data_IF_132812824702
#
_entry.id   IF_132812824702
#
_cell.length_a   1.000
_cell.length_b   1.000
_cell.length_c   1.000
_cell.angle_alpha   90.00
_cell.angle_beta   90.00
_cell.angle_gamma   90.00
#
_symmetry.space_group_name_H-M   'P 1'
#
loop_
_entity.id
_entity.type
_entity.pdbx_description
1 polymer ?
#
# COMPACT_ATOMS: atom_id res chain seq x y z
N UNK A 1 -19.96 24.78 4.58
CA UNK A 1 -20.91 23.79 5.06
C UNK A 1 -20.09 22.45 4.87
N UNK A 2 -20.04 21.54 5.33
CA UNK A 2 -19.06 20.61 5.15
C UNK A 2 -19.96 19.67 4.24
N UNK A 3 -19.00 19.18 3.12
CA UNK A 3 -20.22 17.95 2.12
C UNK A 3 -19.99 16.62 2.53
N UNK A 4 -20.86 16.29 3.51
CA UNK A 4 -20.69 14.77 4.34
C UNK A 4 -20.61 14.12 2.63
N UNK A 5 -19.89 13.03 3.38
CA UNK A 5 -19.93 11.89 1.94
C UNK A 5 -19.64 10.60 2.77
N UNK A 6 -20.44 9.60 1.64
CA UNK A 6 -20.38 8.38 2.67
C UNK A 6 -19.80 6.95 1.89
N UNK A 7 -19.21 7.13 0.52
CA UNK A 7 -18.43 6.77 -0.43
C UNK A 7 -17.21 7.30 -1.17
N UNK A 8 -16.52 7.21 -1.45
CA UNK A 8 -14.83 7.44 -2.26
C UNK A 8 -15.06 6.34 -3.59
N UNK A 9 -14.92 6.48 -4.64
CA UNK A 9 -14.78 5.52 -5.42
C UNK A 9 -13.61 6.33 -6.34
N UNK A 10 -12.25 5.18 -7.04
CA UNK A 10 -11.30 5.20 -7.58
C UNK A 10 -11.42 4.50 -8.56
N UNK A 11 -11.48 4.99 -9.89
CA UNK A 11 -10.71 4.01 -10.98
C UNK A 11 -9.33 4.52 -10.89
N UNK A 12 -8.50 3.47 -10.91
CA UNK A 12 -6.95 4.04 -11.02
C UNK A 12 -6.80 3.64 -12.59
N UNK A 13 -5.81 4.39 -13.21
CA UNK A 13 -6.00 3.90 -14.44
C UNK A 13 -4.61 3.90 -14.74
N UNK A 14 -3.81 2.88 -14.72
CA UNK A 14 -2.35 3.38 -14.94
C UNK A 14 -1.41 3.70 -16.16
N UNK A 15 -0.74 4.68 -16.54
CA UNK A 15 -0.37 4.95 -17.74
C UNK A 15 0.41 3.97 -18.05
N UNK A 16 0.90 3.15 -19.24
CA UNK A 16 1.85 2.05 -20.10
C UNK A 16 2.36 3.16 -20.35
N UNK A 17 3.44 3.06 -20.93
CA UNK A 17 4.76 3.81 -21.82
C UNK A 17 4.11 3.13 -23.56
N UNK A 18 3.20 1.97 -23.59
CA UNK A 18 2.89 1.41 -24.59
C UNK A 18 1.54 1.54 -25.05
N UNK A 19 1.51 2.21 -26.23
CA UNK A 19 0.10 2.53 -27.33
C UNK A 19 -0.67 0.73 -27.52
N UNK A 20 -1.44 0.69 -26.37
CA UNK A 20 -3.02 -0.15 -27.00
C UNK A 20 -3.30 -1.47 -25.88
N UNK A 21 -3.17 -1.50 -24.86
CA UNK A 21 -3.82 -1.26 -23.63
C UNK A 21 -4.33 -0.82 -22.66
N UNK A 22 -5.39 0.02 -22.41
CA UNK A 22 -5.48 0.61 -20.62
C UNK A 22 -5.71 -0.26 -20.11
N UNK A 23 -5.14 -1.03 -19.69
CA UNK A 23 -5.65 -2.02 -17.93
C UNK A 23 -5.95 -1.11 -17.07
N UNK A 24 -6.99 -0.69 -16.48
CA UNK A 24 -7.41 0.53 -15.54
C UNK A 24 -7.51 -1.36 -14.02
N UNK A 25 -7.22 -0.44 -13.12
CA UNK A 25 -7.67 -0.99 -11.75
C UNK A 25 -8.91 -0.60 -11.34
N UNK A 26 -9.55 -0.81 -11.38
CA UNK A 26 -11.14 -0.18 -10.38
C UNK A 26 -10.88 -0.53 -9.25
N UNK A 27 -10.76 0.70 -8.49
CA UNK A 27 -9.91 0.29 -6.73
C UNK A 27 -11.29 1.12 -6.19
N UNK A 28 -12.47 0.38 -5.73
CA UNK A 28 -13.43 0.71 -5.13
C UNK A 28 -13.20 0.55 -3.60
N UNK A 29 -13.30 2.21 -2.96
CA UNK A 29 -13.36 2.02 -1.37
C UNK A 29 -14.54 2.60 -0.53
N UNK A 30 -14.94 1.55 0.36
CA UNK A 30 -16.47 1.94 0.63
C UNK A 30 -16.43 1.24 2.05
N UNK A 31 -17.78 1.97 3.02
CA UNK A 31 -18.03 1.29 4.13
C UNK A 31 -18.67 0.04 4.33
N UNK A 32 -18.69 -0.44 4.49
CA UNK A 32 -20.09 -1.93 4.47
C UNK A 32 -21.36 -1.72 4.55
N UNK A 33 -22.21 -0.89 5.54
CA UNK A 33 -23.78 -0.52 5.08
C UNK A 33 -23.74 0.86 5.31
N UNK A 34 -23.69 1.08 3.79
CA UNK A 34 -24.38 2.75 3.34
C UNK A 34 -25.46 3.40 4.05
N UNK A 35 -26.64 2.36 3.86
CA UNK A 35 -28.25 2.91 3.54
C UNK A 35 -28.50 3.43 5.36
N UNK A 36 -27.98 3.35 5.88
CA UNK A 36 -28.19 3.51 7.38
C UNK A 36 -26.94 3.99 8.23
N UNK A 37 -26.19 4.59 7.68
CA UNK A 37 -24.97 5.11 8.56
C UNK A 37 -24.84 6.73 8.30
N UNK A 38 -24.23 7.15 9.55
CA UNK A 38 -24.37 8.61 9.32
C UNK A 38 -23.16 9.05 8.54
N UNK A 39 -23.27 10.37 8.59
CA UNK A 39 -22.38 10.95 7.76
C UNK A 39 -20.98 10.62 8.20
N UNK A 40 -19.54 10.23 8.02
CA UNK A 40 -18.35 10.12 8.13
C UNK A 40 -17.42 11.83 7.85
N UNK A 41 -17.19 12.02 9.08
CA UNK A 41 -16.44 13.41 8.84
C UNK A 41 -14.80 13.62 7.97
N UNK A 42 -14.19 12.39 8.60
CA UNK A 42 -12.98 11.95 8.07
C UNK A 42 -13.37 11.82 6.26
N UNK A 43 -14.41 11.42 5.75
CA UNK A 43 -14.77 10.89 4.32
C UNK A 43 -14.02 11.94 3.18
N UNK A 44 -13.68 13.06 3.41
CA UNK A 44 -13.73 13.91 2.50
C UNK A 44 -12.18 14.24 2.62
N UNK A 45 -11.13 14.22 4.10
CA UNK A 45 -10.21 14.18 3.94
C UNK A 45 -9.47 12.80 3.19
N UNK A 46 -10.13 11.20 3.38
CA UNK A 46 -9.67 10.32 2.93
C UNK A 46 -9.67 10.51 1.67
N UNK A 47 -10.25 10.78 1.16
CA UNK A 47 -11.07 11.35 -0.50
C UNK A 47 -10.11 11.83 -1.01
N UNK A 48 -9.25 13.47 -0.17
CA UNK A 48 -8.73 14.29 -1.06
C UNK A 48 -6.89 13.58 -0.99
N UNK A 49 -6.12 12.79 0.30
CA UNK A 49 -5.29 12.46 0.30
C UNK A 49 -5.03 11.36 -0.42
N UNK A 50 -6.16 10.72 -0.68
CA UNK A 50 -5.35 9.58 -1.50
C UNK A 50 -5.60 9.86 -3.04
N UNK A 51 -6.63 10.81 -3.39
CA UNK A 51 -6.35 11.16 -4.63
C UNK A 51 -4.63 12.16 -5.05
N UNK A 52 -4.36 12.40 -4.25
CA UNK A 52 -2.88 13.60 -3.64
C UNK A 52 -1.93 12.00 -3.94
N UNK A 53 -1.72 11.20 -3.26
CA UNK A 53 -1.09 10.30 -2.90
C UNK A 53 -1.13 9.53 -4.67
N UNK A 54 -2.24 9.44 -5.23
CA UNK A 54 -2.22 8.63 -6.39
C UNK A 54 -1.47 9.19 -7.25
N UNK A 55 -2.01 10.72 -7.66
CA UNK A 55 -1.19 11.91 -8.69
C UNK A 55 0.32 11.83 -8.41
N UNK A 56 1.05 11.80 -6.84
CA UNK A 56 2.29 11.69 -6.62
C UNK A 56 2.85 10.35 -7.27
N UNK A 57 1.66 9.49 -7.16
CA UNK A 57 2.59 7.90 -7.76
C UNK A 57 2.50 7.73 -9.31
N UNK A 58 1.85 9.33 -10.16
CA UNK A 58 1.88 9.60 -11.33
C UNK A 58 0.57 8.08 -12.08
N UNK A 59 -0.30 7.67 -11.18
CA UNK A 59 -1.52 7.43 -11.40
C UNK A 59 -2.68 8.17 -12.43
N UNK A 60 -3.01 7.65 -13.25
CA UNK A 60 -4.61 8.77 -13.76
C UNK A 60 -5.73 8.22 -12.54
N UNK A 61 -6.63 9.15 -12.14
CA UNK A 61 -7.56 8.68 -11.34
C UNK A 61 -8.68 9.59 -12.00
N UNK A 62 -9.93 8.47 -11.74
CA UNK A 62 -10.94 8.85 -12.22
C UNK A 62 -12.31 8.58 -10.64
N UNK A 63 -12.36 9.93 -9.88
CA UNK A 63 -12.57 10.01 -8.70
C UNK A 63 -14.04 10.19 -8.44
N UNK A 64 -14.89 9.60 -7.69
CA UNK A 64 -16.74 9.72 -7.41
C UNK A 64 -16.83 9.87 -5.94
N UNK A 65 -17.86 10.58 -5.51
CA UNK A 65 -18.15 10.94 -4.25
C UNK A 65 -19.73 10.70 -4.48
N UNK A 66 -20.60 9.90 -3.18
CA UNK A 66 -21.63 9.55 -2.73
C UNK A 66 -22.13 9.09 -4.11
N UNK A 67 -21.59 8.04 -4.56
CA UNK A 67 -22.02 6.84 -5.20
C UNK A 67 -22.76 6.17 -4.61
N UNK A 68 -24.28 6.15 -5.25
CA UNK A 68 -25.82 5.24 -5.01
C UNK A 68 -25.36 3.44 -4.65
N UNK A 69 -25.84 2.76 -4.19
CA UNK A 69 -25.97 1.38 -4.47
C UNK A 69 -26.22 0.94 -6.04
N UNK A 70 -26.94 1.96 -6.72
CA UNK A 70 -27.96 1.47 -7.99
C UNK A 70 -27.76 2.08 -8.88
N UNK A 71 -26.76 3.15 -8.31
CA UNK A 71 -25.70 3.78 -9.58
C UNK A 71 -24.17 4.35 -9.40
N UNK A 72 -23.60 2.97 -8.97
CA UNK A 72 -22.10 3.65 -8.95
C UNK A 72 -21.21 4.41 -10.75
N UNK A 73 -22.09 4.02 -11.18
CA UNK A 73 -21.40 4.27 -12.56
C UNK A 73 -22.83 5.25 -13.62
N UNK A 74 -22.73 6.90 -14.15
CA UNK A 74 -23.28 7.52 -14.90
C UNK A 74 -23.23 6.61 -16.32
N UNK A 75 -23.17 5.16 -16.19
CA UNK A 75 -22.95 4.25 -17.76
C UNK A 75 -24.66 3.96 -17.82
N UNK A 76 -25.62 4.51 -18.52
CA UNK A 76 -26.66 3.67 -19.29
C UNK A 76 -26.69 2.37 -19.28
N UNK A 77 -27.26 1.85 -18.13
CA UNK A 77 -27.81 0.44 -18.45
C UNK A 77 -27.25 -0.95 -17.58
N UNK A 78 -27.22 -0.95 -16.34
CA UNK A 78 -26.96 -1.97 -15.24
C UNK A 78 -27.91 -1.83 -14.20
N UNK A 79 -28.67 -2.29 -14.00
CA UNK A 79 -29.69 -2.27 -12.95
C UNK A 79 -29.11 -4.33 -12.04
N UNK A 80 -28.21 -4.35 -11.36
CA UNK A 80 -27.90 -5.34 -10.47
C UNK A 80 -27.63 -4.82 -9.04
N UNK A 81 -28.39 -4.75 -8.04
CA UNK A 81 -28.03 -5.32 -6.17
C UNK A 81 -26.13 -5.10 -6.62
N UNK A 82 -26.11 -4.39 -5.07
CA UNK A 82 -25.19 -4.37 -3.62
C UNK A 82 -23.45 -4.17 -4.46
N UNK A 83 -22.79 -3.34 -3.68
CA UNK A 83 -21.37 -3.30 -4.30
C UNK A 83 -20.62 -4.50 -4.31
N UNK A 84 -21.21 -5.64 -3.26
CA UNK A 84 -20.72 -7.16 -3.40
C UNK A 84 -20.67 -8.10 -4.53
N UNK A 85 -21.99 -7.57 -5.01
CA UNK A 85 -22.13 -8.22 -6.68
C UNK A 85 -21.94 -7.27 -7.50
N UNK A 86 -21.28 -5.83 -7.58
CA UNK A 86 -20.53 -5.48 -8.68
C UNK A 86 -20.44 -6.05 -9.47
N UNK A 87 -20.68 -6.42 -10.85
CA UNK A 87 -20.24 -7.20 -11.82
C UNK A 87 -19.55 -6.70 -12.65
N UNK A 88 -17.85 -6.14 -11.97
CA UNK A 88 -17.22 -5.69 -12.47
C UNK A 88 -16.14 -6.22 -13.18
N UNK A 89 -16.39 -6.29 -14.57
CA UNK A 89 -15.16 -6.48 -15.57
C UNK A 89 -13.97 -7.07 -15.17
N UNK A 90 -13.57 -7.96 -15.84
CA UNK A 90 -12.09 -8.83 -15.69
C UNK A 90 -10.64 -7.61 -15.36
N UNK A 91 -9.88 -7.42 -14.17
CA UNK A 91 -9.25 -6.54 -13.60
C UNK A 91 -9.32 -5.84 -13.01
N UNK A 92 -10.32 -6.04 -12.07
CA UNK A 92 -11.26 -5.02 -10.83
C UNK A 92 -10.73 -5.24 -9.05
N UNK A 93 -10.19 -4.81 -8.43
CA UNK A 93 -10.29 -5.02 -7.15
C UNK A 93 -11.30 -3.89 -6.24
N UNK A 94 -12.26 -4.31 -5.09
CA UNK A 94 -13.06 -3.48 -4.71
C UNK A 94 -12.36 -4.13 -3.01
N UNK A 95 -12.27 -2.78 -2.47
CA UNK A 95 -12.07 -2.85 -1.32
C UNK A 95 -13.39 -1.76 -0.48
N UNK A 96 -13.56 -2.86 0.67
CA UNK A 96 -14.72 -2.10 1.39
C UNK A 96 -13.61 -1.87 3.47
N UNK A 97 -13.55 -1.03 3.76
CA UNK A 97 -13.30 -0.32 5.02
C UNK A 97 -13.35 -0.68 5.92
N UNK A 98 -14.36 -1.28 6.07
CA UNK A 98 -15.29 -2.69 6.76
C UNK A 98 -15.94 -3.74 6.34
N UNK A 99 -16.39 -5.30 7.46
CA UNK A 99 -16.44 -6.10 6.50
C UNK A 99 -18.58 -6.00 6.71
N UNK A 100 -18.99 -6.73 4.99
CA UNK A 100 -20.41 -6.54 5.31
C UNK A 100 -21.01 -6.60 6.67
N UNK A 101 -22.40 -5.35 6.80
CA UNK A 101 -23.03 -5.54 8.00
C UNK A 101 -22.66 -5.23 9.19
N UNK A 102 -21.01 -4.66 9.30
CA UNK A 102 -20.64 -3.92 10.55
C UNK A 102 -20.41 -2.56 10.40
N UNK A 103 -20.67 -1.49 11.51
CA UNK A 103 -20.95 -0.57 11.62
C UNK A 103 -19.20 -0.25 12.16
N UNK A 104 -18.33 1.01 11.68
CA UNK A 104 -17.10 0.72 11.89
C UNK A 104 -16.99 1.83 13.12
N UNK A 105 -16.49 1.18 13.97
CA UNK A 105 -16.50 1.88 15.45
C UNK A 105 -15.41 3.11 15.72
N UNK A 106 -14.56 3.42 14.70
CA UNK A 106 -13.61 4.81 14.91
C UNK A 106 -13.66 5.73 13.68
N UNK A 107 -14.24 6.76 13.52
CA UNK A 107 -14.35 7.74 12.29
C UNK A 107 -13.46 8.32 13.01
N UNK A 108 -12.50 8.92 12.10
CA UNK A 108 -11.29 10.08 12.14
C UNK A 108 -12.22 11.29 12.38
N UNK A 109 -11.88 12.28 13.14
CA UNK A 109 -12.81 13.29 12.62
C UNK A 109 -12.46 14.04 11.38
N UNK A 110 -12.82 15.12 11.36
CA UNK A 110 -12.49 15.74 9.93
C UNK A 110 -11.45 16.15 10.04
N UNK A 111 -10.63 16.18 10.57
CA UNK A 111 -8.70 16.84 10.64
C UNK A 111 -7.67 15.37 9.93
N UNK A 112 -8.66 14.51 10.68
CA UNK A 112 -7.92 13.04 10.46
C UNK A 112 -8.28 12.17 9.48
N UNK A 113 -7.78 11.10 8.96
CA UNK A 113 -7.78 10.43 7.85
C UNK A 113 -8.60 9.18 8.80
N UNK A 114 -9.33 8.43 8.49
CA UNK A 114 -10.34 7.26 8.76
C UNK A 114 -8.83 6.47 8.91
N UNK A 115 -9.33 5.43 9.91
CA UNK A 115 -8.34 4.22 10.57
C UNK A 115 -7.94 3.19 9.19
N UNK A 116 -8.72 3.08 8.12
CA UNK A 116 -8.46 2.58 7.10
C UNK A 116 -7.67 3.09 6.32
N UNK A 117 -7.95 4.41 5.68
CA UNK A 117 -7.48 5.44 4.84
C UNK A 117 -5.95 5.50 5.31
N UNK A 118 -5.21 6.04 7.00
CA UNK A 118 -4.46 6.03 7.43
C UNK A 118 -3.02 5.18 6.84
N UNK A 119 -3.96 3.66 7.40
CA UNK A 119 -2.98 2.34 6.79
C UNK A 119 -2.75 1.91 5.33
N UNK A 120 -3.49 2.25 4.38
CA UNK A 120 -3.66 2.23 3.38
C UNK A 120 -2.69 3.38 2.84
N UNK A 121 -2.56 4.42 3.22
CA UNK A 121 -1.11 5.49 2.78
C UNK A 121 -0.21 4.86 3.25
N UNK A 122 0.44 4.38 4.59
CA UNK A 122 1.06 3.63 4.93
C UNK A 122 2.19 2.70 4.14
N UNK A 123 1.10 2.02 3.10
CA UNK A 123 1.11 0.75 2.77
C UNK A 123 1.51 0.84 0.77
N UNK A 124 0.56 2.13 0.78
CA UNK A 124 0.63 2.24 -0.96
C UNK A 124 1.85 2.02 -1.71
N UNK A 125 3.13 2.67 -0.82
CA UNK A 125 3.75 2.81 -1.62
C UNK A 125 5.00 2.28 -1.59
N UNK A 126 4.80 1.27 -0.65
CA UNK A 126 5.91 0.08 -0.73
C UNK A 126 6.09 -0.77 -2.11
N UNK A 127 7.73 -0.59 -2.53
CA UNK A 127 8.27 -1.04 -3.48
C UNK A 127 7.90 -2.75 -4.13
N UNK A 128 7.60 -2.90 -4.89
CA UNK A 128 7.35 -4.93 -5.58
C UNK A 128 6.22 -5.23 -4.36
N UNK A 129 5.24 -4.42 -3.71
CA UNK A 129 4.46 -5.17 -2.66
C UNK A 129 3.10 -5.39 -3.59
N UNK A 130 2.44 -6.66 -4.01
CA UNK A 130 1.56 -7.00 -4.62
C UNK A 130 0.12 -6.45 -3.99
N UNK A 131 -1.11 -6.10 -4.69
CA UNK A 131 -2.09 -5.26 -3.92
C UNK A 131 -2.81 -6.32 -3.03
N UNK A 132 -2.62 -7.39 -3.02
CA UNK A 132 -3.62 -8.33 -2.02
C UNK A 132 -2.91 -8.64 -0.83
N UNK A 133 -1.65 -8.58 -1.15
CA UNK A 133 -0.30 -8.81 -0.01
C UNK A 133 -0.59 -7.47 0.90
N UNK A 134 -0.28 -6.21 0.05
CA UNK A 134 -0.59 -4.72 0.55
C UNK A 134 -2.26 -4.91 1.59
N UNK A 135 -3.23 -5.08 0.66
CA UNK A 135 -4.26 -5.25 1.36
C UNK A 135 -4.00 -6.12 2.75
N UNK A 136 -3.55 -7.25 2.53
CA UNK A 136 -3.41 -8.14 3.74
C UNK A 136 -2.89 -7.23 5.14
N UNK A 137 -2.00 -6.56 4.70
CA UNK A 137 -1.29 -5.15 5.95
C UNK A 137 -2.18 -4.76 6.05
N UNK A 138 -2.48 -3.96 5.77
CA UNK A 138 -4.04 -3.01 5.93
C UNK A 138 -5.12 -4.17 7.24
N UNK A 139 -5.57 -4.66 6.73
CA UNK A 139 -6.62 -5.54 7.34
C UNK A 139 -5.50 -5.49 8.87
N UNK A 140 -4.32 -6.08 8.96
CA UNK A 140 -3.93 -6.79 9.93
C UNK A 140 -3.26 -5.25 10.67
N UNK A 141 -3.26 -4.29 10.41
CA UNK A 141 -3.00 -2.89 11.00
C UNK A 141 -4.31 -2.00 11.86
N UNK A 142 -5.00 -2.28 11.13
CA UNK A 142 -6.87 -1.51 11.28
C UNK A 142 -7.23 -2.93 12.36
N UNK A 143 -6.99 -4.02 11.85
CA UNK A 143 -7.76 -5.04 13.37
C UNK A 143 -6.78 -4.72 14.49
N UNK A 144 -5.70 -4.63 14.42
CA UNK A 144 -4.47 -4.45 15.61
C UNK A 144 -4.89 -3.44 16.55
N UNK A 145 -5.31 -2.14 15.26
CA UNK A 145 -5.26 -0.86 16.25
C UNK A 145 -6.85 -0.39 16.90
N UNK A 146 -7.76 -1.28 16.13
CA UNK A 146 -9.38 -1.52 16.34
C UNK A 146 -9.01 -2.38 17.66
N UNK A 147 -8.54 -3.20 17.93
CA UNK A 147 -8.67 -4.30 18.68
C UNK A 147 -10.11 -4.87 18.39
N UNK A 148 -9.75 -5.65 16.67
CA UNK A 148 -10.85 -6.14 16.15
C UNK A 148 -12.29 -5.59 15.91
N UNK A 149 -12.50 -4.35 16.71
CA UNK A 149 -13.68 -3.53 16.20
C UNK A 149 -14.24 -3.29 14.44
N UNK A 150 -12.87 -2.92 13.59
CA UNK A 150 -13.35 -3.06 12.33
C UNK A 150 -12.36 -4.28 11.38
N UNK A 151 -12.50 -4.74 10.67
CA UNK A 151 -12.34 -5.61 9.92
C UNK A 151 -12.70 -5.28 8.26
N UNK A 152 -11.80 -5.03 7.94
CA UNK A 152 -11.75 -4.89 6.14
C UNK A 152 -11.85 -6.11 5.45
N UNK A 153 -12.63 -5.59 4.49
CA UNK A 153 -13.29 -6.43 3.49
C UNK A 153 -12.60 -6.67 2.07
N UNK A 154 -12.54 -7.45 1.12
CA UNK A 154 -11.97 -7.30 -0.60
C UNK A 154 -12.35 -8.26 -1.28
N UNK A 155 -12.85 -7.73 -2.82
CA UNK A 155 -13.07 -9.24 -3.32
C UNK A 155 -12.21 -8.51 -4.48
N UNK A 156 -11.56 -9.68 -5.39
CA UNK A 156 -10.60 -9.55 -6.67
C UNK A 156 -11.32 -10.11 -7.80
N UNK A 157 -11.23 -9.43 -8.89
CA UNK A 157 -10.98 -10.44 -10.09
C UNK A 157 -9.54 -9.99 -11.01
N UNK A 158 -8.92 -9.78 -10.10
CA UNK A 158 -7.52 -9.63 -11.05
C UNK A 158 -7.18 -10.94 -11.34
N UNK A 159 -6.65 -10.94 -12.92
CA UNK A 159 -5.47 -12.12 -13.20
C UNK A 159 -4.34 -11.74 -13.45
N UNK A 160 -3.50 -10.70 -12.83
CA UNK A 160 -1.93 -10.79 -12.57
C UNK A 160 -1.92 -9.93 -12.00
N UNK A 161 -0.71 -9.83 -11.31
CA UNK A 161 0.04 -9.45 -10.48
C UNK A 161 -0.05 -7.95 -11.06
N UNK A 162 -0.42 -6.91 -9.55
CA UNK A 162 -0.83 -5.62 -9.50
C UNK A 162 0.41 -4.97 -8.80
N UNK A 163 1.23 -4.00 -8.54
CA UNK A 163 1.53 -3.05 -7.46
C UNK A 163 2.06 -1.86 -7.60
N UNK A 164 1.16 -1.18 -6.80
CA UNK A 164 1.00 0.50 -6.94
C UNK A 164 2.87 1.14 -7.09
N UNK A 165 3.46 0.55 -6.22
CA UNK A 165 4.70 1.15 -7.08
C UNK A 165 5.88 -0.60 -7.42
N UNK A 166 6.60 0.11 -8.37
CA UNK A 166 7.56 -1.20 -8.99
C UNK A 166 8.97 -0.43 -8.55
N UNK A 167 10.15 -1.15 -8.81
CA UNK A 167 11.47 -1.07 -8.61
C UNK A 167 12.17 -1.77 -8.90
N UNK A 168 13.04 -1.63 -9.79
CA UNK A 168 14.16 -2.23 -10.53
C UNK A 168 15.14 -2.32 -9.04
N UNK A 169 15.76 -3.97 -9.32
CA UNK A 169 17.23 -3.79 -8.15
C UNK A 169 18.28 -3.07 -8.18
N UNK A 170 18.20 -2.05 -9.26
CA UNK A 170 18.99 -1.45 -9.46
C UNK A 170 18.74 -0.14 -8.58
N UNK A 171 17.55 0.28 -8.45
CA UNK A 171 16.89 1.40 -7.93
C UNK A 171 16.48 1.37 -6.75
N UNK A 172 16.74 -0.25 -5.91
CA UNK A 172 16.43 -0.87 -4.56
C UNK A 172 18.28 -0.40 -4.14
N UNK A 173 18.90 -1.31 -5.28
CA UNK A 173 20.64 -1.13 -4.56
C UNK A 173 20.63 0.61 -4.01
N UNK A 174 20.47 1.15 -5.46
CA UNK A 174 20.59 2.51 -5.13
C UNK A 174 20.30 3.56 -4.36
N UNK A 175 19.13 3.11 -3.43
CA UNK A 175 18.29 3.62 -2.63
C UNK A 175 18.81 3.05 -1.23
N UNK A 176 18.97 1.96 -1.31
CA UNK A 176 19.57 0.99 -0.24
C UNK A 176 21.15 2.11 -0.12
N UNK A 177 22.24 2.01 -0.54
CA UNK A 177 23.67 2.76 -0.54
C UNK A 177 23.10 4.11 -0.18
N UNK A 178 22.53 5.20 -1.14
CA UNK A 178 22.09 6.77 -0.46
C UNK A 178 21.63 6.92 0.69
N UNK A 179 20.67 5.93 0.98
CA UNK A 179 20.18 5.80 2.58
C UNK A 179 21.02 5.79 3.47
N UNK A 180 21.87 4.47 3.81
CA UNK A 180 22.91 3.96 4.63
C UNK A 180 24.01 4.94 4.19
N UNK A 181 24.41 5.60 3.33
CA UNK A 181 25.70 6.56 3.36
C UNK A 181 25.48 7.77 4.11
N UNK A 182 23.94 8.42 3.77
CA UNK A 182 23.77 9.64 4.32
C UNK A 182 23.28 10.24 5.48
N UNK A 183 22.82 9.32 6.32
CA UNK A 183 21.93 8.95 7.55
C UNK A 183 22.52 8.24 8.82
N UNK A 184 22.01 8.39 9.51
CA UNK A 184 22.11 7.46 10.68
C UNK A 184 22.00 5.73 10.12
N UNK A 185 22.90 4.82 10.63
CA UNK A 185 22.54 3.70 9.69
C UNK A 185 21.82 2.60 10.78
N UNK A 186 21.45 2.95 11.81
CA UNK A 186 20.27 2.11 12.39
C UNK A 186 19.05 2.48 12.09
N UNK A 187 18.90 3.68 12.05
CA UNK A 187 17.27 4.03 11.46
C UNK A 187 16.95 3.97 10.03
N UNK A 188 18.20 4.10 8.92
CA UNK A 188 18.21 3.79 7.92
C UNK A 188 17.88 2.31 7.63
N UNK A 189 18.11 1.20 8.27
CA UNK A 189 18.24 0.14 7.85
C UNK A 189 16.19 -0.04 8.59
N UNK A 190 16.18 0.62 9.78
CA UNK A 190 14.81 0.36 9.97
C UNK A 190 13.92 0.60 8.99
N UNK A 191 13.77 1.45 8.92
CA UNK A 191 13.34 2.77 7.49
C UNK A 191 13.28 1.91 6.31
N UNK A 192 14.52 1.30 5.98
CA UNK A 192 14.01 0.34 4.58
C UNK A 192 13.43 -1.11 4.98
N UNK A 193 13.95 -1.73 6.11
CA UNK A 193 13.42 -2.79 6.52
C UNK A 193 11.56 -2.72 6.02
N UNK A 194 11.26 -1.61 7.20
CA UNK A 194 9.86 -1.26 6.52
C UNK A 194 9.76 -1.36 5.15
N UNK A 195 10.41 -0.10 4.67
CA UNK A 195 9.44 0.11 3.01
C UNK A 195 10.13 -0.78 1.66
N UNK A 196 11.10 -1.48 2.05
CA UNK A 196 11.20 -2.43 1.08
C UNK A 196 10.89 -3.75 1.62
N UNK A 197 9.93 -4.25 2.74
CA UNK A 197 9.53 -5.34 3.17
C UNK A 197 11.12 -5.97 2.95
N UNK A 198 12.25 -5.67 3.36
CA UNK A 198 13.14 -6.84 3.44
C UNK A 198 13.73 -7.14 4.69
N UNK A 199 14.28 -8.41 5.30
CA UNK A 199 15.31 -8.53 6.45
C UNK A 199 16.50 -7.07 6.35
N UNK A 200 16.64 -6.94 7.89
CA UNK A 200 18.17 -5.92 7.75
C UNK A 200 19.31 -7.05 7.06
N UNK A 201 19.48 -8.13 7.46
CA UNK A 201 20.58 -8.78 6.78
C UNK A 201 20.45 -8.83 5.00
N UNK A 202 19.24 -8.44 4.63
CA UNK A 202 19.35 -8.99 3.39
C UNK A 202 19.50 -7.04 2.81
N UNK A 203 19.06 -6.42 3.58
CA UNK A 203 19.66 -4.72 3.14
C UNK A 203 21.10 -4.37 3.36
N UNK A 204 21.71 -5.17 4.61
CA UNK A 204 23.08 -5.06 4.80
C UNK A 204 23.76 -5.70 3.82
N UNK A 205 23.32 -6.86 3.50
CA UNK A 205 24.24 -7.52 2.33
C UNK A 205 24.21 -6.75 0.28
N UNK A 206 22.69 -6.05 0.60
CA UNK A 206 22.84 -5.26 -0.67
C UNK A 206 24.12 -3.84 -0.63
N UNK A 207 23.65 -3.31 0.28
CA UNK A 207 24.06 -2.25 0.72
C UNK A 207 26.29 -2.50 0.13
N UNK A 208 26.84 -3.90 1.13
CA UNK A 208 28.28 -3.94 1.12
C UNK A 208 28.04 -4.45 -0.48
N UNK A 209 27.37 -5.38 -1.02
CA UNK A 209 27.54 -6.06 -2.31
C UNK A 209 27.84 -4.43 -3.36
N UNK A 210 26.43 -3.80 -3.43
CA UNK A 210 27.04 -2.22 -3.90
C UNK A 210 28.03 -1.41 -3.68
N UNK A 211 28.20 -1.21 -2.54
CA UNK A 211 30.01 -0.74 -1.88
C UNK A 211 31.06 -0.93 -2.33
N UNK A 212 30.85 -2.66 -2.39
CA UNK A 212 32.21 -3.23 -3.03
C UNK A 212 32.40 -3.18 -4.72
N UNK A 213 31.34 -3.12 -5.28
CA UNK A 213 31.61 -2.44 -7.08
C UNK A 213 31.67 -1.17 -7.13
N UNK A 214 31.95 0.03 -5.98
CA UNK A 214 32.46 0.85 -6.69
C UNK A 214 34.06 0.95 -6.12
N UNK A 215 34.71 2.30 -6.77
CA UNK A 215 35.95 2.53 -6.28
C UNK A 215 35.95 2.78 -4.92
N UNK A 216 37.28 1.65 -4.35
CA UNK A 216 37.58 1.69 -3.12
C UNK A 216 36.44 0.70 -2.02
N UNK A 217 35.90 -0.22 -2.91
CA UNK A 217 35.38 -1.21 -2.31
C UNK A 217 35.96 -2.02 -1.44
N UNK A 218 35.29 -2.48 -0.93
CA UNK A 218 36.19 -3.85 0.30
C UNK A 218 35.70 -5.02 -0.26
N UNK A 219 36.58 -5.95 -0.20
CA UNK A 219 36.55 -7.30 -1.37
C UNK A 219 36.30 -8.06 0.06
N UNK A 220 35.95 -9.34 -0.42
CA UNK A 220 35.82 -10.43 0.45
C UNK A 220 36.55 -11.97 -0.02
N UNK A 221 37.23 -12.57 0.48
CA UNK A 221 37.89 -13.79 -0.48
C UNK A 221 36.99 -14.98 -0.64
N UNK A 222 35.49 -15.12 0.42
CA UNK A 222 34.61 -16.08 -0.34
C UNK A 222 33.45 -15.77 0.40
N UNK A 223 32.31 -16.31 0.08
CA UNK A 223 31.04 -16.06 0.35
C UNK A 223 30.63 -16.07 2.59
N UNK A 224 31.25 -17.27 3.01
CA UNK A 224 31.50 -17.17 4.21
C UNK A 224 31.78 -16.21 5.00
N UNK A 225 33.14 -15.59 4.68
CA UNK A 225 33.85 -14.74 4.61
C UNK A 225 32.83 -13.32 5.17
N UNK A 226 32.28 -13.03 4.07
CA UNK A 226 31.41 -11.80 3.84
C UNK A 226 30.19 -12.13 4.75
N UNK A 227 29.52 -13.32 4.83
CA UNK A 227 28.29 -13.39 6.19
C UNK A 227 28.66 -13.19 6.89
N UNK A 228 29.94 -13.31 7.88
CA UNK A 228 30.37 -13.30 8.84
C UNK A 228 29.88 -11.92 9.12
N UNK A 229 31.10 -11.56 8.18
CA UNK A 229 31.37 -9.91 7.94
C UNK A 229 29.75 -9.02 8.64
N UNK A 230 28.90 -9.41 7.85
CA UNK A 230 27.56 -8.67 7.85
C UNK A 230 26.93 -9.00 8.97
N UNK A 231 27.06 -10.17 9.71
CA UNK A 231 26.77 -11.07 10.31
C UNK A 231 26.66 -9.90 12.05
N UNK A 232 28.17 -9.85 11.80
CA UNK A 232 28.99 -9.03 12.73
C UNK A 232 28.76 -7.98 13.01
N UNK A 233 28.51 -7.07 11.80
CA UNK A 233 28.47 -5.56 11.80
C UNK A 233 26.70 -5.56 12.26
N UNK A 234 26.05 -6.60 12.11
CA UNK A 234 24.53 -6.15 12.80
C UNK A 234 24.42 -6.27 13.59
N UNK A 235 25.01 -7.09 14.44
CA UNK A 235 25.24 -7.50 16.05
C UNK A 235 25.42 -6.24 16.64
N UNK A 236 26.62 -6.02 16.54
CA UNK A 236 27.41 -4.40 16.82
C UNK A 236 26.47 -3.42 16.57
N UNK A 237 25.69 -3.13 15.98
CA UNK A 237 24.54 -1.95 15.32
C UNK A 237 23.62 -3.10 16.87
N UNK A 238 23.55 -3.32 17.67
CA UNK A 238 22.35 -3.71 18.74
C UNK A 238 21.52 -4.41 17.88
N UNK A 239 21.22 -5.12 16.45
CA UNK A 239 19.96 -5.94 15.92
C UNK A 239 19.87 -7.20 17.04
N UNK A 240 19.37 -7.89 16.64
CA UNK A 240 18.85 -9.46 17.68
C UNK A 240 18.43 -10.10 16.46
N UNK A 241 18.99 -11.35 16.43
CA UNK A 241 18.63 -12.56 15.58
C UNK A 241 17.63 -13.06 15.50
N UNK A 242 16.24 -13.38 14.86
CA UNK A 242 15.69 -13.63 15.15
C UNK A 242 15.15 -14.55 13.50
N UNK A 243 15.28 -16.27 13.96
CA UNK A 243 14.94 -17.18 12.94
C UNK A 243 16.07 -16.73 11.07
N UNK A 244 17.53 -16.40 11.80
CA UNK A 244 18.59 -16.38 10.66
C UNK A 244 18.69 -17.99 10.15
N UNK A 245 18.45 -17.98 8.50
CA UNK A 245 18.74 -18.92 8.07
C UNK A 245 20.10 -18.78 7.31
#
# INVERSE_FOLDING_TARGET
MVLTSLIYYFQIIQRQNNMNSKKGLALIIANAIYDEQNNIQSCTKDGIDMIEKFNSMKFDIIDGINLSRNNPFHTKGLNTLGLAELNVGSGTFVSFATAPNSTSGGYGSAEYNSIFTKFLLNHIDKPNLKIEDMFKLVRNDVENYTSKEQIPWESTSLKTDFCFNTMSDNEIDETIYKLITNFDTVNSLLLLSDYLQLPISNIMRKYKQYKSNLPGGIYFSNQLEFEEFILKNILDLGFKIKNYR
#
